data_IF_839175412601
#
_entry.id   IF_839175412601
#
_cell.length_a   1.000
_cell.length_b   1.000
_cell.length_c   1.000
_cell.angle_alpha   90.00
_cell.angle_beta   90.00
_cell.angle_gamma   90.00
#
_symmetry.space_group_name_H-M   'P 1'
#
loop_
_entity.id
_entity.type
_entity.pdbx_description
1 polymer ?
#
# COMPACT_ATOMS: atom_id res chain seq x y z
N UNK A 1 12.14 -1.93 -1.76
CA UNK A 1 12.94 -1.66 -0.98
C UNK A 1 12.41 -2.71 0.38
N UNK A 2 11.64 -3.26 0.93
CA UNK A 2 11.36 -3.98 2.06
C UNK A 2 11.88 -5.40 1.69
N UNK A 3 11.91 -6.34 0.49
CA UNK A 3 12.35 -6.91 0.08
C UNK A 3 14.25 -7.48 0.68
N UNK A 4 14.90 -6.30 0.50
CA UNK A 4 16.35 -5.86 0.95
C UNK A 4 16.32 -5.10 2.50
N UNK A 5 15.29 -5.35 3.32
CA UNK A 5 15.20 -4.74 4.74
C UNK A 5 15.80 -5.77 5.63
N UNK A 6 16.39 -4.98 6.59
CA UNK A 6 16.51 -6.36 7.60
C UNK A 6 15.49 -6.52 8.60
N UNK A 7 15.49 -7.32 9.39
CA UNK A 7 14.56 -8.26 10.12
C UNK A 7 14.08 -6.98 10.79
N UNK A 8 14.76 -6.24 11.70
CA UNK A 8 14.15 -5.22 12.69
C UNK A 8 13.49 -4.27 11.95
N UNK A 9 13.77 -3.94 10.69
CA UNK A 9 13.33 -3.11 9.80
C UNK A 9 11.78 -3.25 9.15
N UNK A 10 11.81 -4.83 9.31
CA UNK A 10 10.38 -5.57 8.38
C UNK A 10 9.94 -5.47 10.00
N UNK A 11 10.23 -5.66 11.16
CA UNK A 11 9.06 -5.69 12.48
C UNK A 11 8.77 -4.35 12.63
N UNK A 12 9.17 -3.21 12.35
CA UNK A 12 9.21 -1.75 12.67
C UNK A 12 7.82 -1.28 11.35
N UNK A 13 6.63 -1.72 11.59
CA UNK A 13 6.07 -1.20 10.89
C UNK A 13 4.33 -0.95 11.29
N UNK A 14 3.87 -0.02 10.62
CA UNK A 14 2.86 0.73 11.28
C UNK A 14 1.58 0.83 10.40
N UNK A 15 0.07 1.30 10.98
CA UNK A 15 -0.47 1.25 9.85
C UNK A 15 -0.79 2.42 8.98
N UNK A 16 -0.58 2.58 7.77
CA UNK A 16 -0.39 3.39 6.78
C UNK A 16 -1.25 4.71 7.31
N UNK A 17 -0.57 6.16 7.38
CA UNK A 17 -1.90 6.91 7.67
C UNK A 17 -3.20 7.54 6.62
N UNK A 18 -2.73 6.96 5.63
CA UNK A 18 -4.10 6.96 4.67
C UNK A 18 -5.47 5.85 5.34
N UNK A 19 -5.35 5.36 6.17
CA UNK A 19 -6.32 3.96 6.77
C UNK A 19 -6.16 2.95 6.27
N UNK A 20 -5.94 2.29 4.82
CA UNK A 20 -6.11 1.36 3.93
C UNK A 20 -4.86 0.63 3.76
N UNK A 21 -3.07 1.08 4.04
CA UNK A 21 -2.13 -0.11 4.06
C UNK A 21 -1.44 -0.03 5.44
N UNK A 22 0.17 -0.84 5.40
CA UNK A 22 0.95 -1.16 5.63
C UNK A 22 2.17 -0.20 5.60
N UNK A 23 2.67 0.69 6.69
CA UNK A 23 4.04 1.42 5.85
C UNK A 23 5.66 1.24 7.10
N UNK A 24 6.11 1.16 6.60
CA UNK A 24 7.69 0.68 7.11
C UNK A 24 8.43 2.11 7.15
N UNK A 25 8.70 3.01 8.48
CA UNK A 25 8.98 3.79 8.26
C UNK A 25 10.05 4.26 8.02
N UNK A 26 11.52 3.34 8.09
CA UNK A 26 12.63 2.75 8.66
C UNK A 26 13.49 2.63 6.89
N UNK A 27 12.28 2.25 6.02
CA UNK A 27 12.87 2.00 4.62
C UNK A 27 11.76 2.70 3.75
N UNK A 28 11.19 4.17 4.51
CA UNK A 28 10.06 4.52 3.44
C UNK A 28 9.83 3.44 2.41
N UNK A 29 8.87 3.32 2.65
CA UNK A 29 7.82 2.24 2.00
C UNK A 29 6.28 1.27 2.29
N UNK A 30 5.38 1.79 1.49
CA UNK A 30 3.98 1.84 1.39
C UNK A 30 3.49 0.02 0.80
N UNK A 31 2.67 -0.59 1.62
CA UNK A 31 1.88 -1.80 1.00
C UNK A 31 0.55 -1.15 1.26
N UNK A 32 -0.52 -1.18 0.41
CA UNK A 32 -2.03 -0.93 0.11
C UNK A 32 -2.16 -2.80 0.45
N UNK A 33 -3.40 -2.26 1.65
CA UNK A 33 -4.22 -3.66 1.53
C UNK A 33 -5.11 -4.39 0.19
N UNK A 34 -5.29 -3.25 -0.61
CA UNK A 34 -5.87 -3.74 -2.67
C UNK A 34 -5.22 -4.36 -2.89
N UNK A 35 -3.81 -4.08 -3.24
CA UNK A 35 -2.24 -4.57 -3.54
C UNK A 35 -2.22 -6.22 -2.56
N UNK A 36 -2.27 -6.13 -1.77
CA UNK A 36 -2.09 -7.56 -0.75
C UNK A 36 -3.48 -8.46 -0.88
N UNK A 37 -4.84 -8.26 -1.24
CA UNK A 37 -5.76 -9.23 -1.41
C UNK A 37 -6.11 -9.04 -2.87
N UNK A 38 -5.21 -8.19 -3.61
CA UNK A 38 -5.96 -8.64 -5.23
C UNK A 38 -7.14 -7.66 -5.42
N UNK A 39 -7.80 -7.14 -4.67
CA UNK A 39 -8.65 -5.66 -5.14
C UNK A 39 -8.34 -5.33 -6.89
N UNK A 40 -9.21 -5.13 -7.20
CA UNK A 40 -8.88 -4.28 -8.41
C UNK A 40 -10.16 -3.49 -8.76
N UNK A 41 -10.05 -2.21 -8.56
CA UNK A 41 -10.50 -0.84 -8.76
C UNK A 41 -10.82 -0.66 -9.86
N UNK A 42 -12.00 -0.87 -10.73
CA UNK A 42 -12.30 -0.45 -12.12
C UNK A 42 -12.90 1.00 -11.78
N UNK A 43 -12.04 2.10 -12.54
CA UNK A 43 -12.81 3.13 -12.85
C UNK A 43 -14.17 3.03 -12.98
N UNK A 44 -14.73 4.12 -12.30
CA UNK A 44 -16.89 4.27 -12.97
C UNK A 44 -16.58 4.98 -14.27
N UNK A 45 -17.45 3.97 -15.16
CA UNK A 45 -17.70 4.88 -16.44
C UNK A 45 -18.18 5.96 -16.69
N UNK A 46 -17.12 6.81 -17.14
CA UNK A 46 -16.61 7.97 -17.30
C UNK A 46 -17.74 8.38 -18.62
N UNK A 47 -19.15 8.34 -18.39
CA UNK A 47 -19.98 8.32 -19.53
C UNK A 47 -19.15 10.31 -19.71
N UNK A 48 -18.80 10.24 -20.69
CA UNK A 48 -18.72 11.66 -21.38
C UNK A 48 -19.20 11.96 -22.26
N UNK A 49 -20.86 12.46 -21.92
CA UNK A 49 -22.12 12.96 -23.06
C UNK A 49 -20.64 13.97 -23.63
N UNK A 50 -21.11 13.51 -25.17
CA UNK A 50 -20.56 14.83 -26.35
C UNK A 50 -21.73 15.63 -26.23
#
# INVERSE_FOLDING_TARGET
>A
RLRTATQQQREHFEISPAGYGIHWPDVDEDLSIDGLIGVRHTPPFVTTEA
#
